data_IF_336664298341
#
_entry.id   IF_336664298341
#
_cell.length_a   1.000
_cell.length_b   1.000
_cell.length_c   1.000
_cell.angle_alpha   90.00
_cell.angle_beta   90.00
_cell.angle_gamma   90.00
#
_symmetry.space_group_name_H-M   'P 1'
#
loop_
_entity.id
_entity.type
_entity.pdbx_description
1 polymer ?
#
# COMPACT_ATOMS: atom_id res chain seq x y z
N UNK A 1 3.26 80.03 -7.12
CA UNK A 1 3.72 78.77 -7.92
C UNK A 1 3.68 77.08 -6.93
N UNK A 2 3.06 76.90 -6.57
CA UNK A 2 2.50 75.41 -5.98
C UNK A 2 2.82 74.44 -6.79
N UNK A 3 3.92 73.24 -6.51
CA UNK A 3 4.30 72.20 -7.27
C UNK A 3 3.37 71.45 -6.73
N UNK A 4 2.88 70.57 -7.65
CA UNK A 4 2.00 69.18 -6.72
C UNK A 4 3.19 67.87 -6.90
N UNK A 5 3.72 67.15 -5.74
CA UNK A 5 4.46 65.88 -5.69
C UNK A 5 3.00 65.11 -6.05
N UNK A 6 3.45 64.13 -7.36
CA UNK A 6 2.68 62.93 -7.38
C UNK A 6 3.47 62.08 -6.84
N UNK A 7 2.58 60.96 -5.64
CA UNK A 7 3.45 60.25 -5.31
C UNK A 7 3.08 58.47 -5.91
N UNK A 8 3.66 58.14 -6.77
CA UNK A 8 2.85 56.28 -7.39
C UNK A 8 3.14 55.66 -6.41
N UNK A 9 1.88 55.07 -5.51
CA UNK A 9 1.89 54.02 -4.69
C UNK A 9 2.13 52.42 -6.09
N UNK A 10 3.17 52.18 -6.34
CA UNK A 10 3.37 50.67 -7.09
C UNK A 10 2.58 49.38 -5.79
N UNK A 11 1.48 49.00 -6.32
CA UNK A 11 0.91 48.04 -5.58
C UNK A 11 2.21 46.45 -6.27
N UNK A 12 2.54 46.05 -5.52
CA UNK A 12 3.44 44.84 -6.14
C UNK A 12 2.04 43.52 -5.41
N UNK A 13 1.61 43.47 -6.55
CA UNK A 13 0.95 41.93 -6.11
C UNK A 13 1.35 40.74 -6.23
N UNK A 14 1.68 40.24 -5.56
CA UNK A 14 2.79 39.07 -4.74
C UNK A 14 1.57 37.62 -5.41
N UNK A 15 1.92 37.48 -6.48
CA UNK A 15 1.10 35.95 -6.97
C UNK A 15 1.60 34.67 -6.03
N UNK A 16 1.01 34.66 -5.00
CA UNK A 16 0.57 33.67 -3.93
C UNK A 16 0.51 32.20 -5.19
N UNK A 17 1.30 31.47 -5.44
CA UNK A 17 1.22 30.05 -6.21
C UNK A 17 0.90 29.84 -4.90
N UNK A 18 -0.32 28.62 -5.18
CA UNK A 18 -0.90 27.95 -3.73
C UNK A 18 -0.74 26.65 -4.76
N UNK A 19 0.61 25.69 -4.26
CA UNK A 19 0.79 24.43 -4.82
C UNK A 19 -0.39 23.94 -3.51
N UNK A 20 -1.52 23.28 -4.59
CA UNK A 20 -2.61 22.19 -4.16
C UNK A 20 -2.40 21.25 -3.70
N UNK A 21 -1.93 20.89 -2.40
CA UNK A 21 -1.34 19.86 -2.08
C UNK A 21 -2.53 18.36 -2.64
N UNK A 22 -1.49 17.43 -3.18
CA UNK A 22 -2.36 16.57 -3.85
C UNK A 22 -3.00 15.76 -2.67
N UNK A 23 -4.42 15.34 -3.06
CA UNK A 23 -5.48 14.94 -2.21
C UNK A 23 -5.67 13.59 -2.68
N UNK A 24 -5.33 12.48 -1.35
CA UNK A 24 -5.62 11.35 -1.44
C UNK A 24 -7.15 10.46 -1.05
N UNK A 25 -8.00 9.82 -1.57
CA UNK A 25 -8.52 9.71 -0.99
C UNK A 25 -8.53 8.67 0.38
N UNK A 26 -9.29 8.61 1.29
CA UNK A 26 -9.33 7.38 2.70
C UNK A 26 -10.40 7.11 2.80
N UNK A 27 -10.63 6.03 3.79
CA UNK A 27 -11.11 5.35 4.70
C UNK A 27 -10.71 5.33 5.82
N UNK A 28 -11.56 5.27 6.84
CA UNK A 28 -11.78 5.30 8.50
C UNK A 28 -12.17 3.81 8.84
N UNK A 29 -11.59 2.98 9.59
CA UNK A 29 -12.48 1.78 9.90
C UNK A 29 -12.00 2.43 11.31
N UNK A 30 -13.09 1.54 12.02
CA UNK A 30 -13.29 1.63 13.20
C UNK A 30 -12.78 0.42 13.94
N UNK A 31 -11.77 0.37 15.07
CA UNK A 31 -11.30 -0.72 15.81
C UNK A 31 -11.47 -0.85 17.21
N UNK A 32 -11.36 -2.18 17.93
CA UNK A 32 -11.45 -1.99 19.32
C UNK A 32 -10.42 -1.24 20.23
N UNK A 33 -9.60 -0.72 19.65
CA UNK A 33 -8.63 0.13 19.90
C UNK A 33 -8.69 1.76 19.57
N UNK A 34 -9.52 2.39 18.56
CA UNK A 34 -9.12 3.73 18.14
C UNK A 34 -9.42 3.41 16.62
N UNK A 35 -9.63 4.58 16.04
CA UNK A 35 -9.78 4.66 14.11
C UNK A 35 -8.59 4.08 13.68
N UNK A 36 -8.83 3.50 12.94
CA UNK A 36 -7.77 3.41 11.57
C UNK A 36 -8.22 3.54 10.28
N UNK A 37 -6.87 4.79 10.10
CA UNK A 37 -7.26 5.82 8.68
C UNK A 37 -6.19 5.06 7.47
N UNK A 38 -6.89 4.55 6.47
CA UNK A 38 -5.66 4.29 5.48
C UNK A 38 -5.79 5.22 4.22
N UNK A 39 -4.68 5.67 4.01
CA UNK A 39 -4.50 7.14 2.16
C UNK A 39 -4.42 5.62 1.46
N UNK A 40 -4.95 6.11 0.37
CA UNK A 40 -4.49 5.72 -0.77
C UNK A 40 -3.59 6.39 -1.65
N UNK A 41 -2.45 6.39 -1.89
CA UNK A 41 -1.83 6.79 -2.45
C UNK A 41 -1.64 6.57 -4.08
N UNK A 42 -1.58 5.48 -4.18
CA UNK A 42 -1.72 4.76 -5.62
C UNK A 42 -1.19 3.53 -5.84
N UNK A 43 -1.06 2.84 -7.07
CA UNK A 43 -0.35 1.60 -7.18
C UNK A 43 -0.92 0.64 -6.21
N UNK A 44 0.84 0.28 -5.26
CA UNK A 44 0.61 -0.62 -4.17
C UNK A 44 0.63 -0.63 -3.27
N UNK A 45 1.54 1.61 -3.02
CA UNK A 45 1.73 2.60 -1.82
C UNK A 45 0.38 2.71 -0.93
N UNK A 46 0.21 3.13 0.28
CA UNK A 46 -0.99 2.90 1.62
C UNK A 46 -0.04 3.83 2.48
N UNK A 47 -0.99 4.40 3.12
CA UNK A 47 -0.05 4.95 4.44
C UNK A 47 -1.56 4.65 5.33
N UNK A 48 -1.09 3.89 6.52
CA UNK A 48 -1.85 3.80 7.71
C UNK A 48 -2.12 4.68 8.85
N UNK A 49 -2.70 5.24 9.25
CA UNK A 49 -2.70 5.95 10.84
C UNK A 49 -3.14 5.16 11.92
N UNK A 50 -2.54 4.87 12.93
CA UNK A 50 -3.45 4.04 14.03
C UNK A 50 -2.99 4.41 15.23
N UNK A 51 -3.44 5.27 16.47
CA UNK A 51 -3.17 5.44 17.48
C UNK A 51 -1.80 6.21 17.84
N UNK A 52 -1.76 7.14 16.82
CA UNK A 52 -0.09 8.16 16.36
C UNK A 52 0.84 7.45 15.34
N UNK A 53 0.42 6.11 15.29
CA UNK A 53 1.69 5.66 14.46
C UNK A 53 1.31 5.81 12.82
N UNK A 54 2.50 5.88 12.12
CA UNK A 54 2.18 6.41 10.30
C UNK A 54 3.24 5.19 9.95
N UNK A 55 2.22 4.43 9.20
CA UNK A 55 3.04 3.58 8.29
C UNK A 55 2.75 3.50 7.06
N UNK A 56 3.85 3.42 6.74
CA UNK A 56 3.53 3.53 5.05
C UNK A 56 3.96 1.96 4.58
N UNK A 57 3.33 1.61 3.32
CA UNK A 57 3.57 0.48 2.61
C UNK A 57 4.00 0.46 1.52
N UNK A 58 5.28 0.16 0.65
CA UNK A 58 5.55 0.07 -0.59
C UNK A 58 5.68 1.40 -0.82
N UNK A 59 6.30 2.32 -0.57
CA UNK A 59 6.43 3.78 -0.93
C UNK A 59 7.00 3.87 -1.77
N UNK A 60 6.33 4.37 -3.06
CA UNK A 60 6.80 4.46 -4.68
C UNK A 60 6.60 5.96 -5.08
N UNK A 61 7.62 7.39 -5.40
CA UNK A 61 8.18 8.13 -5.41
C UNK A 61 7.23 8.75 -6.97
N UNK A 62 7.11 8.29 -7.85
CA UNK A 62 6.63 8.63 -8.66
C UNK A 62 5.01 8.57 -8.42
N UNK A 63 4.66 8.24 -7.57
CA UNK A 63 2.96 8.34 -6.93
C UNK A 63 2.88 9.84 -6.28
N UNK A 64 4.14 10.09 -5.65
CA UNK A 64 3.76 11.24 -4.73
C UNK A 64 5.18 12.12 -4.17
N UNK A 65 5.51 12.99 -3.57
CA UNK A 65 6.24 14.10 -3.15
C UNK A 65 6.23 13.76 -2.07
N UNK A 66 6.82 12.66 -1.44
CA UNK A 66 7.23 12.06 -0.21
C UNK A 66 7.85 12.85 1.01
N UNK A 67 8.58 14.00 0.35
CA UNK A 67 8.76 14.78 1.31
C UNK A 67 7.93 15.74 2.02
N UNK A 68 7.09 15.66 1.27
CA UNK A 68 5.28 16.40 1.79
C UNK A 68 4.70 15.56 2.37
N UNK A 69 4.60 14.28 2.74
CA UNK A 69 4.11 13.10 3.28
C UNK A 69 4.38 13.17 5.18
N UNK A 70 3.84 12.77 5.98
CA UNK A 70 4.37 12.39 7.07
C UNK A 70 4.72 11.23 6.84
N UNK A 71 6.10 11.52 8.29
CA UNK A 71 7.21 10.90 8.39
C UNK A 71 6.65 9.46 9.28
N UNK A 72 7.29 8.62 8.95
CA UNK A 72 7.31 7.18 9.19
C UNK A 72 7.38 6.42 10.37
N UNK A 73 6.57 5.68 11.34
CA UNK A 73 6.91 5.04 12.89
C UNK A 73 7.63 4.05 12.08
N UNK A 74 6.79 3.19 11.35
CA UNK A 74 6.78 1.74 10.18
C UNK A 74 6.73 1.65 9.25
N UNK A 75 7.87 1.16 7.88
CA UNK A 75 7.77 0.76 7.20
C UNK A 75 7.92 -0.35 6.55
N UNK A 76 6.73 -1.31 5.73
CA UNK A 76 6.83 -2.45 5.32
C UNK A 76 6.97 -2.34 3.90
N UNK A 77 7.96 -3.08 3.46
CA UNK A 77 8.41 -3.24 2.20
C UNK A 77 8.17 -4.94 1.43
N UNK A 78 7.22 -4.94 0.50
CA UNK A 78 6.24 -6.58 0.78
C UNK A 78 7.70 -6.95 -0.49
N UNK A 79 8.25 -6.45 -1.41
CA UNK A 79 9.12 -7.15 -2.19
C UNK A 79 9.91 -6.28 -3.00
N UNK A 80 11.16 -6.63 -3.74
CA UNK A 80 12.19 -5.78 -4.22
C UNK A 80 12.16 -4.70 -5.61
N UNK A 81 11.06 -5.05 -6.23
CA UNK A 81 10.72 -4.06 -7.47
C UNK A 81 10.54 -3.01 -7.17
N UNK A 82 11.13 -2.04 -8.21
CA UNK A 82 11.12 -0.61 -8.07
C UNK A 82 9.76 0.42 -7.89
N UNK A 83 8.60 -0.07 -8.31
CA UNK A 83 7.39 0.17 -7.76
C UNK A 83 6.73 -0.12 -6.49
N UNK A 84 7.60 -0.56 -5.50
CA UNK A 84 7.52 -1.36 -4.07
C UNK A 84 8.28 -1.05 -3.65
N UNK A 85 9.67 -1.16 -3.47
CA UNK A 85 10.91 -0.74 -3.01
C UNK A 85 11.95 0.38 -3.22
N UNK A 86 11.48 1.73 -3.13
CA UNK A 86 12.10 2.90 -3.91
C UNK A 86 13.01 3.38 -2.93
N UNK A 87 14.35 3.56 -2.57
CA UNK A 87 15.22 3.56 -1.95
C UNK A 87 14.95 5.35 -1.27
N UNK A 88 14.95 5.98 -2.27
CA UNK A 88 14.30 7.49 -2.70
C UNK A 88 12.90 8.00 -1.87
N UNK A 89 12.38 7.40 -2.01
CA UNK A 89 10.92 7.64 -1.07
C UNK A 89 11.10 7.50 -0.13
N UNK A 90 12.07 5.96 0.49
CA UNK A 90 12.08 5.63 2.03
C UNK A 90 12.73 6.75 2.55
N UNK A 91 13.73 7.55 1.83
CA UNK A 91 14.91 8.43 2.61
C UNK A 91 14.13 9.78 3.18
N UNK A 92 12.84 10.09 2.40
CA UNK A 92 11.93 11.13 2.94
C UNK A 92 11.00 10.96 3.53
N UNK A 93 10.85 9.54 3.85
CA UNK A 93 9.69 9.42 5.16
C UNK A 93 10.29 8.81 6.48
N UNK A 94 11.95 8.18 6.24
CA UNK A 94 11.71 7.82 7.83
C UNK A 94 12.89 8.94 8.42
N UNK A 95 13.03 8.33 9.94
CA UNK A 95 13.39 9.41 10.63
C UNK A 95 14.60 7.73 11.37
N UNK A 96 15.67 8.51 12.44
CA UNK A 96 16.36 7.80 13.25
C UNK A 96 15.39 6.18 14.16
N UNK A 97 14.52 6.85 14.13
CA UNK A 97 13.42 6.33 15.18
C UNK A 97 12.30 5.08 14.23
N UNK A 98 12.16 5.40 12.71
CA UNK A 98 11.89 4.28 12.09
C UNK A 98 12.46 2.89 11.98
N UNK A 99 11.18 2.38 11.74
CA UNK A 99 11.40 0.10 11.60
C UNK A 99 11.15 0.62 10.44
N UNK A 100 11.93 -0.38 9.77
CA UNK A 100 11.87 -0.79 8.33
C UNK A 100 12.07 -2.40 8.54
N UNK A 101 10.85 -2.69 7.98
CA UNK A 101 10.53 -4.31 7.69
C UNK A 101 10.21 -4.82 5.85
N UNK A 102 10.97 -5.89 5.61
CA UNK A 102 11.36 -6.00 4.27
C UNK A 102 11.49 -7.50 4.09
N UNK A 103 12.09 -7.86 2.88
CA UNK A 103 12.42 -8.89 2.64
C UNK A 103 14.06 -8.86 2.27
N UNK A 104 14.47 -10.29 1.73
CA UNK A 104 15.91 -10.29 2.20
C UNK A 104 16.32 -9.55 0.47
N UNK A 105 15.75 -9.60 -0.24
CA UNK A 105 16.53 -9.03 -1.64
C UNK A 105 15.85 -7.61 -1.47
N UNK A 106 14.90 -6.59 -0.62
CA UNK A 106 14.86 -5.42 -0.57
C UNK A 106 16.29 -5.29 -0.04
N UNK A 107 16.91 -5.61 1.50
CA UNK A 107 17.91 -5.20 1.97
C UNK A 107 18.82 -5.26 1.44
N UNK A 108 19.10 -5.57 0.40
CA UNK A 108 20.54 -4.84 -0.87
C UNK A 108 20.04 -3.91 -1.21
N UNK A 109 18.97 -3.17 -1.34
CA UNK A 109 18.68 -1.58 -1.87
C UNK A 109 18.26 -0.50 -0.45
N UNK A 110 17.76 -1.25 0.43
CA UNK A 110 17.58 -0.24 1.67
C UNK A 110 18.31 -0.94 3.00
N UNK A 111 18.99 -0.48 3.65
CA UNK A 111 19.87 -0.21 5.02
C UNK A 111 19.03 -0.49 6.17
N UNK A 112 19.25 -1.14 7.03
CA UNK A 112 18.28 -0.39 8.34
C UNK A 112 17.12 -1.37 8.72
N UNK A 113 17.25 -2.12 7.54
CA UNK A 113 15.46 -2.87 7.78
C UNK A 113 15.86 -4.19 8.52
N UNK A 114 14.75 -4.49 9.29
CA UNK A 114 14.12 -6.14 9.95
C UNK A 114 13.81 -7.03 8.29
N UNK A 115 14.82 -7.87 8.39
CA UNK A 115 14.31 -8.95 7.40
C UNK A 115 13.30 -9.86 7.75
N UNK A 116 11.68 -9.88 7.01
CA UNK A 116 10.82 -11.22 7.49
C UNK A 116 11.08 -12.08 6.17
N UNK A 117 11.09 -13.18 6.74
CA UNK A 117 10.70 -14.15 5.70
C UNK A 117 9.31 -14.90 5.85
N UNK A 118 9.03 -15.18 4.76
CA UNK A 118 7.82 -16.15 4.83
C UNK A 118 7.47 -17.22 6.63
N UNK A 119 6.09 -16.92 6.99
CA UNK A 119 5.76 -17.41 8.13
C UNK A 119 6.57 -16.72 9.49
N UNK A 120 6.95 -15.50 9.15
CA UNK A 120 7.83 -14.82 10.45
C UNK A 120 6.69 -14.25 11.06
N UNK A 121 6.84 -13.56 12.44
CA UNK A 121 5.74 -13.03 12.97
C UNK A 121 6.77 -12.40 13.83
N UNK A 122 6.05 -11.19 13.71
CA UNK A 122 6.76 -9.58 14.60
C UNK A 122 6.00 -8.67 15.43
N UNK A 123 6.37 -8.04 16.58
CA UNK A 123 5.57 -7.32 17.14
C UNK A 123 6.64 -6.25 17.12
N UNK A 124 6.30 -5.24 15.72
CA UNK A 124 7.23 -3.97 16.13
C UNK A 124 6.14 -2.72 16.50
N UNK A 125 6.28 -1.66 17.59
CA UNK A 125 5.90 -0.81 17.69
C UNK A 125 4.51 -0.72 18.08
N UNK A 126 4.53 -2.47 18.68
CA UNK A 126 2.85 -2.39 19.49
C UNK A 126 1.75 -3.07 18.48
N UNK A 127 3.00 -3.15 16.98
CA UNK A 127 1.64 -3.94 16.02
C UNK A 127 2.34 -5.24 15.90
N UNK A 128 1.52 -6.14 15.90
CA UNK A 128 1.58 -7.36 15.08
C UNK A 128 1.48 -7.94 13.82
N UNK A 129 2.52 -8.21 13.42
CA UNK A 129 2.69 -8.61 12.13
C UNK A 129 3.43 -9.56 11.32
N UNK A 130 2.84 -10.49 10.86
CA UNK A 130 3.02 -11.90 10.14
C UNK A 130 3.25 -11.76 8.72
N UNK A 131 4.36 -12.30 7.74
CA UNK A 131 5.00 -12.63 7.01
C UNK A 131 4.46 -13.67 6.41
N UNK A 132 3.47 -13.33 4.94
CA UNK A 132 3.04 -14.79 4.54
C UNK A 132 3.66 -14.75 2.79
N UNK A 133 3.38 -15.40 2.34
CA UNK A 133 3.93 -16.05 0.75
C UNK A 133 3.15 -15.38 -0.03
N UNK A 134 3.78 -14.29 -1.16
CA UNK A 134 3.68 -13.55 -2.09
C UNK A 134 4.29 -14.53 -3.59
N UNK A 135 3.50 -14.68 -4.36
CA UNK A 135 4.00 -15.54 -5.64
C UNK A 135 3.61 -15.83 -7.13
N UNK A 136 3.97 -15.64 -8.31
CA UNK A 136 3.46 -16.17 -9.08
C UNK A 136 3.46 -18.17 -8.95
N UNK A 137 2.16 -18.71 -9.72
CA UNK A 137 2.32 -19.75 -10.09
C UNK A 137 1.81 -19.82 -11.44
N UNK A 138 1.21 -19.59 -12.43
CA UNK A 138 0.52 -19.27 -13.48
C UNK A 138 0.95 -18.24 -14.47
N UNK A 139 1.36 -17.04 -14.08
CA UNK A 139 2.28 -16.28 -15.06
C UNK A 139 3.63 -16.17 -14.66
N UNK A 140 3.88 -16.18 -15.89
CA UNK A 140 5.70 -16.43 -15.98
C UNK A 140 6.53 -15.62 -17.22
N UNK A 141 7.51 -15.38 -17.35
CA UNK A 141 8.34 -14.16 -18.02
C UNK A 141 8.34 -15.73 -19.19
N UNK A 142 9.10 -14.39 -20.29
CA UNK A 142 8.84 -15.58 -22.08
C UNK A 142 10.38 -16.40 -21.70
N UNK A 143 11.16 -16.10 -20.63
CA UNK A 143 12.52 -17.17 -20.23
C UNK A 143 11.77 -18.53 -18.87
N UNK A 144 10.12 -18.55 -19.18
CA UNK A 144 9.12 -19.33 -17.97
C UNK A 144 9.51 -19.01 -16.68
N UNK A 145 10.47 -18.42 -16.01
CA UNK A 145 10.60 -17.87 -14.74
C UNK A 145 9.00 -16.92 -14.12
N UNK A 146 8.72 -17.74 -12.92
CA UNK A 146 7.56 -16.35 -12.28
C UNK A 146 7.94 -14.77 -12.35
N UNK A 147 7.10 -14.29 -12.32
CA UNK A 147 7.65 -12.84 -12.00
C UNK A 147 7.96 -12.55 -10.92
N UNK A 148 7.31 -13.32 -9.54
CA UNK A 148 7.70 -13.85 -8.47
C UNK A 148 7.92 -14.71 -8.13
N UNK A 149 9.41 -15.27 -7.87
CA UNK A 149 9.25 -16.18 -7.33
C UNK A 149 9.00 -16.81 -6.14
N UNK A 150 8.67 -18.19 -5.77
CA UNK A 150 8.16 -18.55 -4.53
C UNK A 150 9.28 -18.26 -3.39
N UNK A 151 8.66 -17.54 -1.98
CA UNK A 151 9.55 -17.54 -1.07
C UNK A 151 10.37 -16.50 -1.00
N UNK A 152 10.71 -15.33 -1.50
CA UNK A 152 11.00 -14.18 -2.37
C UNK A 152 10.09 -12.95 -1.21
N UNK A 153 9.07 -12.70 -2.04
CA UNK A 153 8.24 -11.85 -1.67
C UNK A 153 7.08 -12.36 -0.47
N UNK A 154 7.06 -11.00 0.39
CA UNK A 154 6.02 -10.99 1.28
C UNK A 154 4.64 -10.26 0.67
N UNK A 155 3.48 -10.81 1.34
CA UNK A 155 2.31 -10.35 1.78
C UNK A 155 2.52 -10.00 3.28
N UNK A 156 1.74 -8.85 3.69
CA UNK A 156 2.15 -8.62 5.35
C UNK A 156 0.15 -8.93 5.92
N UNK A 157 0.29 -9.60 7.19
CA UNK A 157 -1.00 -9.58 7.69
C UNK A 157 -0.87 -9.00 9.07
N UNK A 158 -1.33 -7.59 9.12
CA UNK A 158 -1.41 -6.49 10.26
C UNK A 158 -2.29 -6.90 11.18
N UNK A 159 -2.00 -6.64 12.64
CA UNK A 159 -2.86 -6.69 13.57
C UNK A 159 -3.61 -5.05 13.94
N UNK A 160 -4.73 -4.60 13.50
CA UNK A 160 -5.01 -3.19 14.23
C UNK A 160 -6.06 -3.39 15.70
N UNK A 161 -5.94 -3.50 16.69
CA UNK A 161 -6.86 -3.60 17.30
C UNK A 161 -7.56 -4.92 17.24
N UNK A 162 -8.92 -5.32 17.32
CA UNK A 162 -9.76 -6.22 16.77
C UNK A 162 -9.39 -6.56 14.98
N UNK A 163 -8.95 -5.58 14.46
CA UNK A 163 -8.79 -5.88 12.72
C UNK A 163 -7.99 -6.81 12.33
N UNK A 164 -7.75 -7.37 11.66
CA UNK A 164 -6.92 -7.87 10.29
C UNK A 164 -6.52 -7.35 9.28
N UNK A 165 -5.54 -6.73 8.77
CA UNK A 165 -5.74 -6.07 7.31
C UNK A 165 -4.20 -6.78 6.97
N UNK A 166 -4.87 -7.72 5.39
CA UNK A 166 -3.97 -8.34 4.75
C UNK A 166 -3.49 -7.18 3.21
N UNK A 167 -2.43 -7.86 3.38
CA UNK A 167 -1.43 -6.43 2.39
C UNK A 167 -1.10 -7.75 1.56
N UNK A 168 -1.47 -7.97 0.37
CA UNK A 168 -0.55 -9.45 -0.84
C UNK A 168 0.36 -9.11 -1.30
N UNK A 169 0.76 -8.01 -1.50
CA UNK A 169 2.11 -7.82 -2.16
C UNK A 169 1.54 -8.31 -4.01
N UNK A 170 2.78 -8.20 -4.90
CA UNK A 170 2.58 -8.75 -5.84
C UNK A 170 2.70 -10.63 -5.67
N UNK A 171 1.59 -11.24 -6.33
CA UNK A 171 1.21 -12.78 -6.27
C UNK A 171 -0.09 -12.68 -7.02
N UNK A 172 -0.43 -14.22 -7.16
CA UNK A 172 -1.68 -14.88 -7.75
C UNK A 172 -2.42 -15.45 -6.54
N UNK A 173 -3.20 -15.69 -6.45
CA UNK A 173 -4.70 -16.48 -5.53
C UNK A 173 -3.67 -18.18 -5.08
N UNK A 174 -2.84 -18.00 -4.26
CA UNK A 174 -2.01 -18.75 -3.71
C UNK A 174 -2.60 -19.65 -3.03
N UNK A 175 -2.27 -21.19 -2.33
CA UNK A 175 -3.23 -21.87 -1.50
C UNK A 175 -2.67 -21.38 -0.19
N UNK A 176 -1.75 -20.75 0.01
CA UNK A 176 -1.62 -19.68 1.50
C UNK A 176 -2.33 -18.96 1.64
N UNK A 177 -2.99 -17.96 0.56
CA UNK A 177 -3.28 -16.82 0.31
C UNK A 177 -5.29 -17.62 1.15
N UNK A 178 -5.36 -18.37 -0.03
CA UNK A 178 -7.04 -19.25 0.11
C UNK A 178 -7.06 -19.56 1.21
N UNK A 179 -5.96 -19.96 2.22
CA UNK A 179 -6.32 -20.32 3.55
C UNK A 179 -6.16 -19.30 4.98
N UNK A 180 -5.77 -18.35 4.84
CA UNK A 180 -6.34 -17.07 5.62
C UNK A 180 -7.38 -17.27 6.49
N UNK A 181 -7.43 -16.63 7.62
CA UNK A 181 -8.38 -17.11 8.64
C UNK A 181 -8.89 -15.23 9.37
N UNK A 182 -9.61 -15.01 9.50
CA UNK A 182 -10.12 -14.28 10.15
C UNK A 182 -9.91 -12.58 9.51
N UNK A 183 -9.84 -12.45 7.92
CA UNK A 183 -9.28 -10.74 7.48
C UNK A 183 -10.33 -10.45 7.72
N UNK A 184 -10.14 -9.01 8.25
CA UNK A 184 -11.14 -7.95 7.86
C UNK A 184 -11.01 -7.10 6.90
N UNK A 185 -9.81 -6.87 6.40
CA UNK A 185 -9.64 -6.40 5.29
C UNK A 185 -8.56 -6.58 4.17
N UNK A 186 -9.04 -6.99 3.08
CA UNK A 186 -7.68 -7.30 1.81
C UNK A 186 -7.47 -6.08 1.01
N UNK A 187 -6.08 -6.39 0.82
CA UNK A 187 -5.67 -5.60 -0.48
C UNK A 187 -4.94 -7.11 -1.31
N UNK A 188 -5.53 -6.86 -2.13
CA UNK A 188 -5.50 -7.88 -3.37
C UNK A 188 -5.04 -6.90 -4.68
N UNK A 189 -3.80 -7.65 -5.54
CA UNK A 189 -3.39 -7.02 -6.92
C UNK A 189 -4.30 -7.52 -7.78
N UNK A 190 -4.04 -6.91 -9.09
CA UNK A 190 -5.19 -6.98 -10.02
C UNK A 190 -4.87 -6.79 -11.37
N UNK A 191 -3.44 -7.10 -11.67
CA UNK A 191 -2.58 -6.56 -12.77
C UNK A 191 -1.92 -7.41 -13.33
N UNK A 192 -2.50 -7.87 -14.88
CA UNK A 192 -2.05 -8.98 -15.89
C UNK A 192 -0.84 -8.01 -16.54
N UNK A 193 0.46 -9.02 -16.91
CA UNK A 193 0.70 -10.45 -16.81
C UNK A 193 1.28 -10.64 -15.44
N UNK A 194 1.44 -9.78 -14.46
CA UNK A 194 2.71 -9.99 -12.92
C UNK A 194 1.71 -10.65 -12.13
N UNK A 195 0.21 -10.23 -12.06
CA UNK A 195 -0.19 -10.45 -10.66
C UNK A 195 -1.50 -11.53 -10.72
N UNK A 196 -2.81 -11.24 -10.18
CA UNK A 196 -3.60 -11.24 -10.51
C UNK A 196 -5.17 -11.06 -11.68
N UNK A 197 -5.49 -11.85 -12.29
CA UNK A 197 -7.16 -11.69 -13.17
C UNK A 197 -8.03 -11.35 -12.09
N UNK A 198 -9.38 -10.66 -12.34
CA UNK A 198 -10.34 -10.63 -11.85
C UNK A 198 -11.05 -11.75 -11.33
N UNK A 199 -10.77 -12.52 -12.01
CA UNK A 199 -11.33 -14.08 -11.63
C UNK A 199 -10.62 -14.61 -10.77
N UNK A 200 -9.00 -14.70 -10.76
CA UNK A 200 -7.87 -15.18 -9.59
C UNK A 200 -7.99 -14.52 -8.37
N UNK A 201 -8.33 -12.81 -8.43
CA UNK A 201 -8.87 -12.18 -7.16
C UNK A 201 -10.10 -12.58 -6.72
N UNK A 202 -11.03 -12.85 -7.35
CA UNK A 202 -12.77 -13.41 -7.00
C UNK A 202 -12.36 -14.75 -6.22
N UNK A 203 -11.78 -15.45 -6.56
CA UNK A 203 -11.79 -17.16 -6.10
C UNK A 203 -10.98 -17.18 -4.75
N UNK A 204 -9.86 -16.55 -4.55
CA UNK A 204 -9.15 -16.16 -3.28
C UNK A 204 -10.09 -15.04 -2.61
N UNK A 205 -10.51 -14.25 -2.87
CA UNK A 205 -11.80 -13.39 -1.97
C UNK A 205 -12.98 -14.61 -1.51
N UNK A 206 -13.38 -14.88 -2.35
CA UNK A 206 -14.65 -16.02 -1.63
C UNK A 206 -13.89 -17.17 -0.72
N UNK A 207 -13.22 -18.09 -1.13
CA UNK A 207 -12.14 -18.79 -0.34
C UNK A 207 -11.69 -18.29 1.06
N UNK A 208 -11.22 -17.11 1.55
CA UNK A 208 -10.54 -16.69 2.58
C UNK A 208 -11.49 -15.66 3.60
N UNK A 209 -12.54 -15.12 2.71
CA UNK A 209 -13.38 -13.88 2.65
C UNK A 209 -13.24 -13.06 3.86
N UNK A 210 -12.89 -12.27 2.80
CA UNK A 210 -12.27 -11.01 3.82
C UNK A 210 -13.98 -9.74 4.11
N UNK A 211 -13.84 -9.30 5.23
CA UNK A 211 -14.99 -8.52 5.19
C UNK A 211 -15.31 -6.94 3.88
N UNK A 212 -13.81 -6.88 4.15
CA UNK A 212 -13.35 -5.47 2.93
C UNK A 212 -12.64 -6.21 2.06
N UNK A 213 -12.85 -6.43 0.71
CA UNK A 213 -11.68 -6.02 -0.69
C UNK A 213 -11.61 -4.79 -1.36
N UNK A 214 -10.20 -4.74 -1.19
CA UNK A 214 -9.76 -3.29 -2.19
C UNK A 214 -8.97 -4.11 -3.18
N UNK A 215 -9.12 -3.87 -4.42
CA UNK A 215 -8.19 -4.12 -5.65
C UNK A 215 -7.11 -3.49 -5.80
N UNK A 216 -6.03 -3.31 -5.74
CA UNK A 216 -5.16 -2.43 -5.94
C UNK A 216 -4.34 -3.14 -6.67
N UNK A 217 -3.19 -2.21 -7.12
CA UNK A 217 -1.81 -2.60 -7.78
C UNK A 217 -2.83 -3.01 -9.18
N UNK A 218 -3.79 -2.44 -9.97
CA UNK A 218 -4.35 -3.08 -11.20
C UNK A 218 -4.38 -2.39 -12.38
N UNK A 219 -3.03 -1.73 -12.58
CA UNK A 219 -2.95 -1.03 -13.96
C UNK A 219 -4.47 -0.44 -14.91
N UNK A 220 -4.16 -0.64 -15.71
CA UNK A 220 -5.46 -0.90 -16.83
C UNK A 220 -6.40 -1.58 -16.84
N UNK A 221 -6.40 -3.11 -15.70
CA UNK A 221 -7.51 -3.59 -15.30
C UNK A 221 -8.74 -2.86 -15.23
N UNK A 222 -10.01 -3.47 -16.07
CA UNK A 222 -11.12 -3.13 -15.33
C UNK A 222 -11.56 -3.16 -14.26
N UNK A 223 -11.84 -2.49 -13.39
CA UNK A 223 -11.87 -2.72 -11.88
C UNK A 223 -13.94 -3.10 -11.90
N UNK A 224 -14.67 -2.99 -12.86
CA UNK A 224 -16.02 -3.13 -12.46
C UNK A 224 -16.18 -4.61 -12.68
N UNK A 225 -15.09 -5.61 -13.52
CA UNK A 225 -15.23 -7.37 -13.44
C UNK A 225 -14.77 -7.22 -12.21
N UNK A 226 -14.11 -7.35 -11.09
CA UNK A 226 -14.55 -7.58 -9.59
C UNK A 226 -15.39 -7.44 -9.09
N UNK A 227 -16.15 -6.33 -9.29
CA UNK A 227 -17.63 -6.16 -8.81
C UNK A 227 -18.84 -6.89 -8.95
N UNK A 228 -18.73 -7.38 -10.03
CA UNK A 228 -19.59 -8.11 -10.81
C UNK A 228 -19.08 -9.34 -10.46
N UNK A 229 -18.01 -9.76 -10.13
CA UNK A 229 -17.82 -11.20 -9.74
C UNK A 229 -18.22 -11.56 -8.35
N UNK A 230 -18.51 -10.33 -7.82
CA UNK A 230 -18.32 -10.55 -6.13
C UNK A 230 -19.86 -9.96 -5.71
N UNK A 231 -20.53 -9.22 -6.65
CA UNK A 231 -21.71 -9.50 -6.53
C UNK A 231 -22.72 -9.94 -5.85
N UNK A 232 -22.89 -11.44 -5.82
CA UNK A 232 -23.20 -12.58 -5.34
C UNK A 232 -23.00 -12.59 -3.59
N UNK A 233 -21.54 -12.12 -3.37
CA UNK A 233 -20.60 -13.02 -2.14
C UNK A 233 -21.48 -11.48 -1.22
N UNK A 234 -22.31 -11.83 -0.65
CA UNK A 234 -22.82 -11.24 0.77
C UNK A 234 -22.15 -10.46 1.23
N UNK A 235 -21.15 -11.43 2.38
CA UNK A 235 -20.33 -10.92 3.19
C UNK A 235 -18.85 -10.38 2.76
N UNK A 236 -18.59 -10.38 1.77
CA UNK A 236 -17.52 -9.31 1.29
C UNK A 236 -17.89 -8.28 0.54
N UNK A 237 -17.25 -7.13 1.32
CA UNK A 237 -17.71 -5.38 0.39
C UNK A 237 -16.21 -5.34 -0.30
N UNK A 238 -16.96 -4.95 -2.00
CA UNK A 238 -15.55 -4.47 -2.50
C UNK A 238 -15.84 -3.08 -2.51
N UNK A 239 -14.33 -2.70 -2.47
CA UNK A 239 -13.98 -0.89 -2.49
C UNK A 239 -13.62 -0.87 -3.16
N UNK A 240 -13.71 -0.29 -4.52
CA UNK A 240 -12.99 0.72 -5.33
C UNK A 240 -12.08 1.61 -5.05
N UNK A 241 -10.74 2.08 -4.86
CA UNK A 241 -10.52 3.53 -4.47
C UNK A 241 -8.97 3.32 -5.81
N UNK A 242 -8.59 4.52 -6.07
CA UNK A 242 -7.73 5.01 -7.11
C UNK A 242 -6.02 4.47 -6.78
N UNK A 243 -6.13 3.03 -7.23
CA UNK A 243 -5.25 2.02 -7.02
C UNK A 243 -4.26 1.87 -8.23
N UNK A 244 -4.72 2.49 -9.23
CA UNK A 244 -4.12 2.09 -10.34
C UNK A 244 -2.23 2.07 -10.70
#
# INVERSE_FOLDING_TARGET
MHRLILISVFFVFGMISSFAQQQFEKDTILTSKGNLVITFIGHASLIFNYNNLVIHVDPFGRLADYSTLPKADLILITHEHGDHCDPAAVEKIRTENTSIILNKASSEKISGGMIMKNGDVQKVKGIRIEAVPAYNIVHKRDNGEPFHPKGDGNGYVIQFGDKKVYIAGDTENTPEMKSLKGIDIAFLPMNLPYTMTPEMVADAAKSFKPKILYPYHYGDTDVSKIVDLMKDTKDVEVRIRKMK
#
